data_IF_309679823432
#
_entry.id   IF_309679823432
#
_cell.length_a   1.000
_cell.length_b   1.000
_cell.length_c   1.000
_cell.angle_alpha   90.00
_cell.angle_beta   90.00
_cell.angle_gamma   90.00
#
_symmetry.space_group_name_H-M   'P 1'
#
loop_
_entity.id
_entity.type
_entity.pdbx_description
1 polymer ?
#
# COMPACT_ATOMS: atom_id res chain seq x y z
N UNK A 1 8.98 31.76 19.92
CA UNK A 1 9.99 31.48 20.89
C UNK A 1 10.38 32.54 21.89
N UNK A 2 9.79 32.17 23.24
CA UNK A 2 10.36 32.77 24.37
C UNK A 2 11.96 31.78 24.83
N UNK A 3 12.81 32.88 25.04
CA UNK A 3 13.59 32.55 25.75
C UNK A 3 14.07 33.44 27.07
N UNK A 4 14.79 32.58 28.21
CA UNK A 4 15.00 33.08 29.66
C UNK A 4 15.97 32.80 29.51
N UNK A 5 17.03 33.69 29.86
CA UNK A 5 18.09 33.89 30.05
C UNK A 5 18.54 34.29 31.77
N UNK A 6 19.16 33.82 32.91
CA UNK A 6 19.56 34.07 34.01
C UNK A 6 20.80 34.08 34.15
N UNK A 7 21.47 35.13 34.66
CA UNK A 7 23.46 34.45 34.85
C UNK A 7 23.37 34.80 36.37
N UNK A 8 24.27 34.23 37.14
CA UNK A 8 24.17 34.59 38.60
C UNK A 8 26.08 34.76 38.43
N UNK A 9 26.55 35.59 38.68
CA UNK A 9 27.68 35.77 39.19
C UNK A 9 28.64 36.52 40.46
N UNK A 10 29.45 36.36 41.15
CA UNK A 10 30.09 36.33 42.13
C UNK A 10 31.67 36.65 42.04
N UNK A 11 32.23 38.16 41.56
CA UNK A 11 33.36 38.46 41.81
C UNK A 11 34.28 39.31 42.77
N UNK A 12 35.12 38.37 43.42
CA UNK A 12 36.02 38.46 44.79
C UNK A 12 37.25 38.58 44.18
N UNK A 13 37.97 39.71 44.32
CA UNK A 13 39.61 40.06 44.32
C UNK A 13 40.14 39.88 45.51
N UNK A 14 41.33 38.95 46.09
CA UNK A 14 41.78 39.05 47.13
C UNK A 14 43.42 39.64 47.18
N UNK A 15 43.87 40.52 47.56
CA UNK A 15 45.18 41.11 47.39
C UNK A 15 45.61 40.51 48.92
N UNK A 16 46.98 40.04 48.61
CA UNK A 16 48.15 39.68 49.81
C UNK A 16 48.97 40.35 50.47
N UNK A 17 48.83 41.51 50.64
CA UNK A 17 50.26 42.13 51.70
C UNK A 17 49.36 42.90 52.27
N UNK A 18 49.58 42.61 53.94
CA UNK A 18 49.21 43.37 55.40
C UNK A 18 49.29 44.40 55.50
N UNK A 19 47.62 44.72 56.59
CA UNK A 19 46.77 44.06 56.78
C UNK A 19 45.47 43.30 55.37
N UNK A 20 44.89 41.96 55.12
CA UNK A 20 44.45 41.87 54.46
C UNK A 20 43.03 42.45 54.42
N UNK A 21 43.07 43.37 53.41
CA UNK A 21 41.81 44.30 53.21
C UNK A 21 41.20 43.60 51.80
N UNK A 22 40.10 42.93 52.02
CA UNK A 22 39.76 42.32 51.20
C UNK A 22 38.11 43.37 50.52
N UNK A 23 38.90 43.60 49.27
CA UNK A 23 37.91 44.87 48.28
C UNK A 23 37.09 44.08 47.98
N UNK A 24 35.58 44.34 47.78
CA UNK A 24 34.52 43.61 46.78
C UNK A 24 34.20 44.63 45.36
N UNK A 25 34.42 44.18 44.63
CA UNK A 25 34.39 45.21 43.62
C UNK A 25 32.87 44.27 42.72
N UNK A 26 31.65 45.03 42.44
CA UNK A 26 30.62 44.86 41.74
C UNK A 26 29.50 44.80 43.13
N UNK A 27 28.40 43.88 42.58
CA UNK A 27 27.47 43.58 43.33
C UNK A 27 27.29 42.35 43.88
N UNK A 28 27.10 42.02 45.12
CA UNK A 28 26.84 40.74 45.29
C UNK A 28 26.13 39.36 45.06
N UNK A 29 25.34 40.47 44.01
CA UNK A 29 24.38 38.62 43.01
C UNK A 29 24.42 39.98 42.24
N UNK A 30 24.44 39.80 40.57
CA UNK A 30 23.70 40.28 39.85
C UNK A 30 23.10 39.27 39.24
N UNK A 31 21.30 39.51 38.86
CA UNK A 31 20.74 38.76 37.57
C UNK A 31 20.00 39.39 36.65
N UNK A 32 20.41 39.20 35.18
CA UNK A 32 19.62 39.61 34.63
C UNK A 32 18.67 38.47 33.88
N UNK A 33 17.36 39.04 33.79
CA UNK A 33 16.46 38.38 33.14
C UNK A 33 15.73 38.96 31.98
N UNK A 34 15.60 38.58 30.73
CA UNK A 34 15.54 39.12 29.39
C UNK A 34 14.50 38.17 28.94
N UNK A 35 13.45 38.46 28.02
CA UNK A 35 11.94 37.98 28.23
C UNK A 35 11.86 38.54 26.28
N UNK A 36 12.15 37.77 25.26
CA UNK A 36 12.38 37.97 23.71
C UNK A 36 11.18 37.31 23.34
N UNK A 37 10.48 38.30 22.23
CA UNK A 37 9.16 38.12 21.49
C UNK A 37 9.83 38.35 20.19
N UNK A 38 9.31 37.13 19.35
CA UNK A 38 9.74 37.68 18.08
C UNK A 38 8.62 37.09 16.92
N UNK A 39 8.21 38.29 16.29
CA UNK A 39 6.83 37.83 15.33
C UNK A 39 7.38 37.79 14.06
N UNK A 40 7.42 37.04 13.04
CA UNK A 40 7.47 36.92 11.57
C UNK A 40 6.51 37.75 11.04
N UNK A 41 6.64 38.73 10.51
CA UNK A 41 5.72 39.60 10.01
C UNK A 41 5.31 39.33 8.23
N UNK A 42 6.29 39.16 7.51
CA UNK A 42 6.59 38.95 5.99
C UNK A 42 7.43 37.94 5.70
N UNK A 43 7.56 36.80 5.40
CA UNK A 43 8.73 35.76 4.57
C UNK A 43 7.51 35.12 3.56
N UNK A 44 8.25 35.34 2.69
CA UNK A 44 7.97 34.96 0.97
C UNK A 44 7.70 33.36 0.56
N UNK A 45 9.04 32.86 1.80
CA UNK A 45 8.86 31.04 1.49
C UNK A 45 7.86 30.60 2.37
N UNK A 46 7.24 31.09 3.23
CA UNK A 46 6.09 30.95 3.97
C UNK A 46 4.81 31.06 3.26
N UNK A 47 4.14 32.02 2.53
CA UNK A 47 3.80 32.05 1.65
C UNK A 47 3.43 31.05 0.98
N UNK A 48 4.38 30.74 0.23
CA UNK A 48 4.58 29.54 -0.71
C UNK A 48 4.90 28.33 0.10
N UNK A 49 5.62 27.71 1.29
CA UNK A 49 4.67 27.07 1.81
C UNK A 49 3.49 26.24 2.28
N UNK A 50 2.59 27.56 2.65
CA UNK A 50 1.02 27.17 2.59
C UNK A 50 0.48 26.35 1.41
N UNK A 51 1.07 27.12 0.68
CA UNK A 51 0.75 26.46 -0.95
C UNK A 51 1.18 25.51 -1.11
N UNK A 52 1.92 24.96 -0.92
CA UNK A 52 2.30 23.92 -0.75
C UNK A 52 1.90 22.38 0.01
N UNK A 53 1.99 22.59 1.46
CA UNK A 53 0.48 22.30 2.16
C UNK A 53 -0.82 21.69 1.40
N UNK A 54 -1.14 22.66 0.59
CA UNK A 54 -2.42 22.29 0.03
C UNK A 54 -1.86 21.17 -0.92
N UNK A 55 -1.45 21.57 -2.01
CA UNK A 55 -0.92 20.68 -2.94
C UNK A 55 -0.34 18.79 -2.31
N UNK A 56 0.22 19.32 -1.07
CA UNK A 56 0.85 17.77 -0.55
C UNK A 56 -0.78 16.79 0.08
N UNK A 57 -1.50 17.66 0.42
CA UNK A 57 -2.76 16.78 0.96
C UNK A 57 -3.73 16.37 -0.30
N UNK A 58 -3.41 17.44 -1.69
CA UNK A 58 -3.87 16.80 -2.35
C UNK A 58 -3.28 15.49 -3.19
N UNK A 59 -1.86 15.52 -3.49
CA UNK A 59 -0.97 14.34 -3.53
C UNK A 59 -1.14 13.07 -2.65
N UNK A 60 -2.26 13.61 -1.22
CA UNK A 60 -2.22 12.42 -0.36
C UNK A 60 -3.58 11.89 -0.62
N UNK A 61 -4.37 12.79 -0.75
CA UNK A 61 -5.86 11.87 -1.29
C UNK A 61 -6.09 11.17 -2.36
N UNK A 62 -5.16 11.72 -3.45
CA UNK A 62 -5.07 11.07 -4.72
C UNK A 62 -4.34 9.82 -4.96
N UNK A 63 -3.09 9.58 -3.77
CA UNK A 63 -2.86 8.46 -3.34
C UNK A 63 -3.61 7.50 -2.72
N UNK A 64 -4.25 8.08 -2.02
CA UNK A 64 -5.34 7.41 -0.98
C UNK A 64 -6.26 6.28 -2.27
N UNK A 65 -6.91 7.23 -3.27
CA UNK A 65 -7.67 6.92 -4.30
C UNK A 65 -7.30 5.41 -5.33
N UNK A 66 -5.83 6.05 -5.26
CA UNK A 66 -4.84 5.11 -6.03
C UNK A 66 -5.00 3.64 -5.16
N UNK A 67 -4.33 3.39 -4.14
CA UNK A 67 -4.26 2.45 -3.53
C UNK A 67 -5.55 1.98 -3.11
N UNK A 68 -6.93 2.55 -2.87
CA UNK A 68 -8.04 1.94 -2.97
C UNK A 68 -8.45 0.73 -4.05
N UNK A 69 -7.86 1.78 -5.32
CA UNK A 69 -8.03 0.98 -7.01
C UNK A 69 -7.41 -0.17 -6.80
N UNK A 70 -6.00 -0.44 -6.38
CA UNK A 70 -4.91 -0.90 -6.60
C UNK A 70 -5.54 -2.14 -5.77
N UNK A 71 -6.21 -2.38 -4.23
CA UNK A 71 -6.81 -3.27 -3.61
C UNK A 71 -7.92 -3.97 -3.93
N UNK A 72 -8.57 -3.21 -4.40
CA UNK A 72 -10.03 -3.62 -5.55
C UNK A 72 -9.59 -4.21 -6.33
N UNK A 73 -8.42 -4.06 -7.63
CA UNK A 73 -8.04 -5.05 -8.12
C UNK A 73 -7.10 -6.38 -7.91
N UNK A 74 -6.41 -6.00 -6.96
CA UNK A 74 -6.18 -6.92 -6.23
C UNK A 74 -6.54 -8.55 -5.55
N UNK A 75 -8.08 -7.60 -4.69
CA UNK A 75 -9.00 -8.86 -4.44
C UNK A 75 -9.41 -9.45 -5.33
N UNK A 76 -10.34 -8.41 -6.41
CA UNK A 76 -11.07 -8.84 -7.52
C UNK A 76 -10.29 -10.13 -8.26
N UNK A 77 -9.41 -9.74 -9.10
CA UNK A 77 -8.13 -10.48 -8.97
C UNK A 77 -8.13 -12.01 -8.31
N UNK A 78 -7.38 -12.12 -7.06
CA UNK A 78 -7.17 -12.90 -6.15
C UNK A 78 -8.41 -14.36 -6.17
N UNK A 79 -10.09 -12.91 -5.85
CA UNK A 79 -11.47 -14.18 -5.93
C UNK A 79 -11.61 -14.69 -7.39
N UNK A 80 -11.46 -14.31 -8.47
CA UNK A 80 -11.47 -14.95 -9.35
C UNK A 80 -10.65 -15.88 -9.46
N UNK A 81 -9.61 -15.93 -9.38
CA UNK A 81 -8.06 -16.86 -9.37
C UNK A 81 -8.84 -18.23 -8.66
N UNK A 82 -9.52 -17.90 -7.74
CA UNK A 82 -9.71 -18.92 -6.48
C UNK A 82 -11.25 -19.46 -7.39
N UNK A 83 -12.07 -18.72 -8.21
CA UNK A 83 -13.35 -19.37 -8.83
C UNK A 83 -12.64 -20.24 -10.11
N UNK A 84 -11.80 -19.60 -10.34
CA UNK A 84 -11.15 -20.67 -11.81
C UNK A 84 -10.65 -21.97 -11.43
N UNK A 85 -10.02 -21.96 -10.12
CA UNK A 85 -9.27 -22.89 -9.39
C UNK A 85 -10.42 -24.00 -9.42
N UNK A 86 -11.41 -23.67 -8.47
CA UNK A 86 -13.27 -24.33 -8.45
C UNK A 86 -13.17 -25.35 -9.65
N UNK A 87 -13.52 -24.26 -10.43
CA UNK A 87 -14.27 -24.70 -11.68
C UNK A 87 -12.85 -25.70 -12.22
N UNK A 88 -11.65 -25.36 -12.40
CA UNK A 88 -10.75 -26.46 -12.98
C UNK A 88 -10.90 -28.04 -12.08
N UNK A 89 -11.21 -27.89 -10.67
CA UNK A 89 -11.55 -29.24 -10.21
C UNK A 89 -12.66 -29.69 -10.50
N UNK A 90 -13.60 -28.97 -10.92
CA UNK A 90 -15.19 -29.32 -11.28
C UNK A 90 -14.95 -30.18 -12.40
N UNK A 91 -14.28 -29.41 -13.70
CA UNK A 91 -13.45 -30.28 -15.04
C UNK A 91 -13.09 -31.54 -14.72
N UNK A 92 -11.89 -31.17 -13.74
CA UNK A 92 -10.81 -32.58 -13.38
C UNK A 92 -11.91 -33.79 -13.24
N UNK A 93 -12.67 -33.24 -12.30
CA UNK A 93 -13.80 -34.53 -11.85
C UNK A 93 -14.76 -35.05 -12.41
N UNK A 94 -15.26 -34.49 -13.47
CA UNK A 94 -15.85 -34.91 -13.97
C UNK A 94 -15.41 -35.81 -15.58
N UNK A 95 -14.10 -35.65 -15.75
CA UNK A 95 -13.04 -35.78 -16.62
C UNK A 95 -12.90 -37.59 -16.00
N UNK A 96 -12.54 -37.26 -14.12
CA UNK A 96 -12.03 -38.64 -13.85
C UNK A 96 -13.60 -39.74 -14.04
N UNK A 97 -14.60 -39.27 -13.34
CA UNK A 97 -16.01 -39.83 -13.51
C UNK A 97 -15.96 -40.45 -15.08
N UNK A 98 -15.82 -39.60 -16.25
CA UNK A 98 -16.10 -40.38 -17.24
C UNK A 98 -14.62 -41.64 -17.98
N UNK A 99 -13.59 -40.88 -17.22
CA UNK A 99 -12.26 -41.88 -17.57
C UNK A 99 -12.31 -43.62 -16.37
N UNK A 100 -13.15 -43.58 -15.41
CA UNK A 100 -13.63 -44.71 -14.40
C UNK A 100 -14.62 -45.59 -15.06
N UNK A 101 -15.42 -44.52 -15.74
CA UNK A 101 -16.35 -45.65 -16.51
C UNK A 101 -15.98 -46.31 -17.59
N UNK A 102 -14.91 -45.47 -18.78
CA UNK A 102 -14.71 -46.15 -19.60
C UNK A 102 -13.35 -47.10 -19.36
N UNK A 103 -12.42 -46.89 -17.91
CA UNK A 103 -11.67 -48.01 -17.71
C UNK A 103 -12.78 -49.12 -17.32
N UNK A 104 -13.99 -49.30 -16.51
CA UNK A 104 -14.59 -50.24 -16.18
C UNK A 104 -15.12 -51.52 -17.72
N UNK A 105 -15.27 -50.41 -18.55
CA UNK A 105 -16.21 -50.99 -19.56
C UNK A 105 -15.12 -51.81 -20.57
N UNK A 106 -13.80 -50.97 -20.58
CA UNK A 106 -12.84 -51.62 -21.64
C UNK A 106 -11.96 -52.79 -20.71
N UNK A 107 -11.90 -52.71 -19.26
CA UNK A 107 -11.44 -54.23 -18.64
C UNK A 107 -12.50 -54.79 -18.71
N UNK A 108 -13.65 -55.02 -18.54
CA UNK A 108 -15.03 -56.43 -18.65
C UNK A 108 -14.98 -56.45 -20.10
N UNK A 109 -14.57 -55.78 -21.47
CA UNK A 109 -14.39 -55.95 -22.80
C UNK A 109 -12.86 -57.27 -22.82
N UNK A 110 -11.87 -56.76 -21.92
CA UNK A 110 -10.57 -57.52 -21.95
C UNK A 110 -10.73 -58.56 -21.33
N UNK A 111 -11.58 -58.77 -20.22
CA UNK A 111 -11.96 -60.10 -19.48
C UNK A 111 -12.46 -60.98 -20.28
N UNK A 112 -13.26 -60.37 -21.35
CA UNK A 112 -14.03 -61.46 -22.55
C UNK A 112 -12.92 -61.81 -23.39
N UNK A 113 -11.97 -60.99 -23.38
CA UNK A 113 -10.95 -61.55 -24.33
C UNK A 113 -11.00 -60.84 -25.52
N UNK A 114 -11.95 -59.67 -25.73
CA UNK A 114 -11.84 -59.23 -27.45
C UNK A 114 -11.01 -58.17 -27.29
N UNK A 115 -10.55 -57.57 -26.28
CA UNK A 115 -9.44 -56.69 -26.10
C UNK A 115 -7.75 -57.31 -25.80
N UNK A 116 -6.76 -56.11 -26.26
CA UNK A 116 -5.44 -56.73 -25.60
C UNK A 116 -5.03 -55.96 -23.99
N UNK A 117 -4.65 -56.13 -23.46
CA UNK A 117 -3.82 -55.91 -22.01
C UNK A 117 -3.68 -54.42 -22.08
N UNK A 118 -2.92 -54.10 -22.96
CA UNK A 118 -2.24 -52.95 -23.27
C UNK A 118 -3.29 -51.13 -23.06
N UNK A 119 -4.58 -51.82 -23.58
CA UNK A 119 -5.62 -51.05 -23.90
C UNK A 119 -6.26 -50.80 -22.36
N UNK A 120 -5.81 -51.65 -20.94
CA UNK A 120 -6.30 -51.45 -19.71
C UNK A 120 -4.99 -50.89 -19.03
N UNK A 121 -4.13 -50.96 -19.02
CA UNK A 121 -2.83 -50.47 -18.88
C UNK A 121 -2.70 -48.82 -19.10
N UNK A 122 -2.84 -48.82 -20.70
CA UNK A 122 -2.94 -47.45 -20.78
C UNK A 122 -3.96 -46.34 -20.04
N UNK A 123 -5.35 -47.04 -19.99
CA UNK A 123 -6.25 -45.80 -19.44
C UNK A 123 -6.34 -46.20 -18.04
N UNK A 124 -5.34 -47.23 -17.31
CA UNK A 124 -5.02 -47.29 -16.05
C UNK A 124 -3.99 -45.90 -15.36
N UNK A 125 -2.70 -45.52 -16.51
CA UNK A 125 -1.75 -45.07 -16.45
C UNK A 125 -2.18 -43.24 -16.63
N UNK A 126 -3.38 -43.25 -17.59
CA UNK A 126 -4.00 -42.25 -17.87
C UNK A 126 -4.84 -41.49 -16.57
N UNK A 127 -5.87 -42.98 -15.96
CA UNK A 127 -6.21 -42.49 -14.66
C UNK A 127 -5.11 -41.92 -13.74
N UNK A 128 -4.14 -42.72 -13.16
CA UNK A 128 -2.83 -42.05 -12.38
C UNK A 128 -2.59 -40.91 -12.54
N UNK A 129 -2.43 -40.43 -13.67
CA UNK A 129 -2.15 -38.55 -14.28
C UNK A 129 -2.95 -38.22 -14.10
N UNK A 130 -4.30 -38.02 -14.23
CA UNK A 130 -5.38 -37.42 -13.94
C UNK A 130 -5.97 -37.11 -12.15
N UNK A 131 -5.70 -38.41 -11.21
CA UNK A 131 -5.97 -38.63 -9.80
C UNK A 131 -4.31 -37.36 -9.71
N UNK A 132 -3.40 -37.40 -9.99
CA UNK A 132 -1.83 -36.55 -9.85
C UNK A 132 -3.07 -35.41 -10.30
N UNK A 133 -2.78 -35.05 -11.60
CA UNK A 133 -3.45 -33.76 -11.78
C UNK A 133 -4.66 -32.57 -10.95
N UNK A 134 -5.58 -33.68 -10.43
CA UNK A 134 -7.00 -33.68 -9.13
C UNK A 134 -6.33 -33.24 -7.91
N UNK A 135 -4.66 -33.48 -7.48
CA UNK A 135 -3.95 -33.66 -6.22
C UNK A 135 -3.84 -32.19 -6.16
N UNK A 136 -3.19 -31.74 -7.64
CA UNK A 136 -2.66 -30.79 -7.77
C UNK A 136 -3.32 -29.58 -7.60
N UNK A 137 -4.40 -29.48 -8.72
CA UNK A 137 -5.38 -28.65 -8.43
C UNK A 137 -5.96 -28.51 -7.27
N UNK A 138 -6.54 -28.97 -6.42
CA UNK A 138 -6.61 -29.01 -5.10
C UNK A 138 -5.70 -28.09 -4.41
N UNK A 139 -4.37 -28.52 -4.23
CA UNK A 139 -3.29 -27.63 -3.27
C UNK A 139 -3.57 -26.13 -3.93
N UNK A 140 -3.50 -26.31 -5.72
CA UNK A 140 -3.54 -24.62 -5.80
C UNK A 140 -5.06 -24.13 -5.82
N UNK A 141 -5.52 -24.50 -5.46
CA UNK A 141 -7.38 -23.78 -5.40
C UNK A 141 -6.98 -23.41 -4.08
N UNK A 142 -5.76 -24.35 -3.02
CA UNK A 142 -6.18 -23.90 -1.55
C UNK A 142 -4.86 -22.73 -1.41
N UNK A 143 -4.00 -22.71 -1.90
CA UNK A 143 -3.06 -21.10 -2.17
C UNK A 143 -3.82 -19.98 -2.60
N UNK A 144 -4.50 -20.35 -3.45
CA UNK A 144 -5.57 -19.11 -4.25
C UNK A 144 -6.50 -18.74 -3.19
N UNK A 145 -6.61 -19.61 -2.48
CA UNK A 145 -8.11 -19.02 -1.23
C UNK A 145 -7.07 -18.69 -0.05
N UNK A 146 -5.91 -18.90 0.30
CA UNK A 146 -5.31 -18.44 1.04
C UNK A 146 -4.66 -17.26 0.60
N UNK A 147 -4.26 -16.85 -0.78
CA UNK A 147 -3.87 -15.66 -1.29
C UNK A 147 -5.20 -14.40 -1.09
N UNK A 148 -6.35 -14.86 -1.50
CA UNK A 148 -7.62 -14.18 -1.15
C UNK A 148 -7.57 -13.68 0.04
N UNK A 149 -7.50 -14.76 1.56
CA UNK A 149 -7.47 -14.32 2.86
C UNK A 149 -6.69 -13.25 3.00
N UNK A 150 -5.19 -13.49 2.51
CA UNK A 150 -4.30 -12.42 2.79
C UNK A 150 -4.77 -11.02 2.51
N UNK A 151 -4.92 -11.41 1.01
CA UNK A 151 -5.62 -9.78 -0.01
C UNK A 151 -6.22 -8.86 1.06
N UNK A 152 -7.51 -9.61 1.47
CA UNK A 152 -8.71 -9.42 2.54
C UNK A 152 -8.63 -8.75 3.80
N UNK A 153 -7.29 -8.88 4.52
CA UNK A 153 -6.70 -9.35 5.43
C UNK A 153 -7.33 -10.08 6.56
N UNK A 154 -7.63 -11.56 6.33
CA UNK A 154 -8.37 -12.44 7.37
C UNK A 154 -7.61 -13.34 7.72
N UNK A 155 -7.56 -13.85 8.68
CA UNK A 155 -6.82 -14.95 9.10
C UNK A 155 -6.98 -15.91 8.12
N UNK A 156 -5.53 -16.63 8.20
CA UNK A 156 -5.72 -17.92 7.43
C UNK A 156 -6.62 -19.23 7.56
N UNK A 157 -6.92 -19.31 9.12
CA UNK A 157 -7.66 -20.49 9.55
C UNK A 157 -9.17 -19.88 9.93
N UNK A 158 -9.44 -18.65 9.23
CA UNK A 158 -11.05 -17.85 9.13
C UNK A 158 -11.65 -19.06 7.76
N UNK A 159 -12.72 -19.26 8.04
CA UNK A 159 -13.55 -20.25 6.72
C UNK A 159 -14.13 -19.15 6.31
N UNK A 160 -13.72 -19.08 5.05
CA UNK A 160 -14.35 -18.29 3.65
C UNK A 160 -15.33 -18.71 3.06
N UNK A 161 -16.66 -18.73 3.07
CA UNK A 161 -17.06 -19.27 1.77
C UNK A 161 -17.50 -18.57 0.62
N UNK A 162 -17.49 -18.67 -0.67
CA UNK A 162 -17.03 -17.76 -1.79
C UNK A 162 -18.79 -18.18 -2.21
N UNK A 163 -19.88 -17.30 -2.44
CA UNK A 163 -20.97 -17.79 -3.56
C UNK A 163 -21.38 -17.82 -4.46
N UNK A 164 -20.64 -17.49 -5.61
CA UNK A 164 -20.79 -16.89 -6.90
C UNK A 164 -19.86 -17.92 -7.90
N UNK A 165 -20.08 -17.80 -8.40
CA UNK A 165 -19.34 -18.80 -9.74
C UNK A 165 -18.69 -18.60 -10.80
N UNK A 166 -18.25 -19.16 -11.87
CA UNK A 166 -17.45 -18.37 -13.10
C UNK A 166 -18.45 -17.54 -13.98
N UNK A 167 -19.11 -18.36 -14.31
CA UNK A 167 -20.08 -18.42 -15.22
C UNK A 167 -20.91 -16.90 -14.72
N UNK A 168 -21.33 -16.52 -13.73
CA UNK A 168 -22.45 -15.44 -12.80
C UNK A 168 -21.49 -14.21 -13.09
N UNK A 169 -20.09 -14.41 -12.52
CA UNK A 169 -19.33 -13.03 -12.89
C UNK A 169 -18.98 -12.87 -14.04
N UNK A 170 -18.71 -14.17 -14.99
CA UNK A 170 -18.50 -13.47 -16.97
C UNK A 170 -19.75 -12.64 -17.21
N UNK A 171 -20.82 -13.23 -17.53
CA UNK A 171 -21.89 -12.33 -17.49
C UNK A 171 -22.64 -11.31 -16.95
N UNK A 172 -22.64 -11.02 -15.54
CA UNK A 172 -22.74 -9.44 -14.68
C UNK A 172 -21.84 -8.55 -15.06
N UNK A 173 -20.66 -8.36 -15.10
CA UNK A 173 -19.78 -7.71 -15.54
C UNK A 173 -19.19 -7.08 -16.78
N UNK A 174 -19.76 -7.81 -18.06
CA UNK A 174 -19.52 -6.93 -19.15
C UNK A 174 -20.61 -5.79 -19.67
N UNK A 175 -20.16 -4.33 -18.89
CA UNK A 175 -20.75 -3.01 -19.37
C UNK A 175 -20.32 -3.24 -20.33
N UNK A 176 -21.11 -3.44 -21.70
CA UNK A 176 -20.84 -3.38 -23.04
C UNK A 176 -20.46 -1.69 -23.07
N UNK A 177 -21.37 -0.27 -22.07
CA UNK A 177 -21.26 1.25 -22.40
C UNK A 177 -19.91 1.57 -21.84
N UNK A 178 -19.01 0.82 -21.22
CA UNK A 178 -17.60 1.70 -21.33
C UNK A 178 -17.41 1.42 -22.55
N UNK A 179 -16.93 0.93 -23.23
CA UNK A 179 -16.44 0.68 -24.91
C UNK A 179 -17.16 2.02 -25.66
N UNK A 180 -18.20 2.59 -25.71
CA UNK A 180 -19.17 3.38 -26.01
C UNK A 180 -18.77 5.16 -25.47
N UNK A 181 -17.99 5.09 -24.07
CA UNK A 181 -18.06 6.21 -23.65
C UNK A 181 -15.87 7.00 -24.02
N UNK A 182 -16.44 7.77 -24.18
CA UNK A 182 -15.28 8.86 -25.09
C UNK A 182 -14.29 8.74 -23.55
N UNK A 183 -12.98 8.46 -23.45
CA UNK A 183 -11.67 8.26 -22.48
C UNK A 183 -11.94 9.88 -22.34
N UNK A 184 -12.28 10.35 -20.56
CA UNK A 184 -11.49 11.33 -20.55
C UNK A 184 -10.18 11.76 -19.90
N UNK A 185 -9.17 12.14 -19.99
CA UNK A 185 -8.17 11.63 -19.27
C UNK A 185 -7.87 12.44 -17.84
N UNK A 186 -8.89 13.45 -17.50
CA UNK A 186 -8.75 14.01 -16.41
C UNK A 186 -9.54 13.56 -15.67
N UNK A 187 -10.55 12.19 -15.95
CA UNK A 187 -11.02 11.16 -14.52
C UNK A 187 -9.82 10.34 -14.57
N UNK A 188 -8.66 10.05 -15.14
CA UNK A 188 -7.62 9.11 -14.33
C UNK A 188 -6.78 9.81 -12.78
N UNK A 189 -6.94 9.01 -12.11
CA UNK A 189 -6.28 8.93 -10.99
C UNK A 189 -4.05 9.18 -11.21
N UNK A 190 -4.03 8.31 -12.22
CA UNK A 190 -2.72 9.28 -12.54
C UNK A 190 -2.56 10.25 -13.23
N UNK A 191 -3.12 10.78 -14.11
CA UNK A 191 -3.19 11.90 -14.83
C UNK A 191 -3.29 13.04 -13.57
N UNK A 192 -4.18 13.31 -12.42
CA UNK A 192 -3.95 13.80 -11.17
C UNK A 192 -3.11 13.79 -10.17
N UNK A 193 -2.86 12.58 -10.19
CA UNK A 193 -0.97 12.48 -10.00
C UNK A 193 -0.38 13.21 -10.36
N UNK A 194 -0.13 12.98 -11.70
CA UNK A 194 1.06 13.82 -12.48
C UNK A 194 0.85 15.82 -12.45
N UNK A 195 -0.68 15.76 -12.75
CA UNK A 195 -0.71 17.40 -12.47
C UNK A 195 -0.51 17.65 -10.62
N UNK A 196 -0.28 17.32 -9.95
CA UNK A 196 0.13 17.77 -8.64
C UNK A 196 1.68 18.05 -8.33
N UNK A 197 2.14 16.45 -9.37
CA UNK A 197 3.47 16.92 -9.04
C UNK A 197 4.19 17.95 -10.28
N UNK A 198 3.22 18.11 -11.44
CA UNK A 198 3.69 19.36 -11.85
C UNK A 198 3.73 20.79 -11.21
N UNK A 199 2.34 21.16 -10.76
CA UNK A 199 2.10 21.94 -9.61
C UNK A 199 2.93 22.03 -8.17
N UNK A 200 3.10 20.63 -7.91
CA UNK A 200 4.69 20.74 -6.81
C UNK A 200 6.15 21.54 -7.39
N UNK A 201 6.19 20.98 -8.29
CA UNK A 201 7.73 21.54 -9.14
C UNK A 201 7.42 23.29 -9.22
N UNK A 202 6.28 23.97 -9.46
CA UNK A 202 6.07 25.04 -10.19
C UNK A 202 6.12 25.69 -8.84
N UNK A 203 5.81 25.58 -7.70
CA UNK A 203 5.52 26.01 -6.22
C UNK A 203 6.81 25.83 -5.83
N UNK A 204 7.77 24.91 -6.25
CA UNK A 204 9.57 25.04 -6.15
C UNK A 204 10.16 25.92 -7.07
N UNK A 205 9.84 26.03 -7.60
CA UNK A 205 10.57 27.47 -8.61
C UNK A 205 9.97 28.40 -7.82
N UNK A 206 8.48 28.55 -7.53
CA UNK A 206 8.33 29.94 -7.11
C UNK A 206 8.86 30.36 -5.31
N UNK A 207 9.17 29.14 -4.78
CA UNK A 207 10.24 28.88 -3.52
C UNK A 207 11.44 29.70 -3.52
N UNK A 208 12.14 29.29 -4.67
CA UNK A 208 13.70 30.07 -5.20
C UNK A 208 12.89 31.20 -5.86
N UNK A 209 12.34 31.43 -6.53
CA UNK A 209 12.20 33.29 -6.56
C UNK A 209 12.07 33.87 -5.30
N UNK A 210 11.18 32.90 -4.38
CA UNK A 210 10.65 34.29 -3.42
C UNK A 210 11.91 34.03 -2.05
N UNK A 211 12.76 32.90 -2.36
CA UNK A 211 13.83 33.39 -1.26
C UNK A 211 14.60 34.69 -1.59
N UNK A 212 14.45 35.36 -3.12
CA UNK A 212 14.94 36.80 -3.02
C UNK A 212 14.59 37.80 -2.13
N UNK A 213 13.00 37.33 -1.72
CA UNK A 213 12.28 38.77 -1.09
C UNK A 213 12.94 38.87 0.00
N UNK A 214 12.93 40.06 0.51
CA UNK A 214 13.09 40.59 2.33
C UNK A 214 12.42 39.70 2.89
N UNK A 215 12.73 39.29 4.03
CA UNK A 215 12.11 39.12 5.38
C UNK A 215 12.26 39.87 6.05
N UNK A 216 10.68 40.25 7.05
CA UNK A 216 10.32 41.56 7.67
C UNK A 216 9.75 40.54 9.34
N UNK A 217 10.38 40.81 10.24
CA UNK A 217 10.30 40.56 11.69
C UNK A 217 9.98 41.38 12.73
N UNK A 218 9.38 41.72 13.68
CA UNK A 218 8.92 42.36 14.58
C UNK A 218 9.81 41.70 15.99
N UNK A 219 10.70 42.49 16.95
CA UNK A 219 10.95 41.59 17.71
C UNK A 219 11.00 42.77 18.90
N UNK A 220 10.52 42.25 20.26
CA UNK A 220 10.35 43.08 21.25
C UNK A 220 11.25 42.31 22.33
#
# INVERSE_FOLDING_TARGET
GYNLYGQLGNNTITNISSPVQTITFGTKHSMDARATLSQLLFDGSYLVGLQSAKVYLQISENAKIKTDFQIKEMVTNAYGNVLLARENISILEKNKTSLEKTYFDTNETFKNGLIEEENVEQLQITLTQLNSSLSNANKRAEIALNLLKISLGIDINEEVLLSEKLDDLAVSNVDLTLFSEDFDVNNSTDYKIQQNNEESKRLLLKLERFRGLPTIGAQL
#
